data_IF_349460213801
#
_entry.id   IF_349460213801
#
_cell.length_a   1.000
_cell.length_b   1.000
_cell.length_c   1.000
_cell.angle_alpha   90.00
_cell.angle_beta   90.00
_cell.angle_gamma   90.00
#
_symmetry.space_group_name_H-M   'P 1'
#
loop_
_entity.id
_entity.type
_entity.pdbx_description
1 polymer ?
#
# COMPACT_ATOMS: atom_id res chain seq x y z
N UNK A 1 13.38 10.73 -2.37
CA UNK A 1 12.83 12.21 -2.89
C UNK A 1 11.66 11.96 -3.98
N UNK A 2 10.57 12.92 -4.10
CA UNK A 2 10.22 12.93 -5.56
C UNK A 2 11.14 13.24 -6.80
N UNK A 3 10.62 13.02 -8.05
CA UNK A 3 11.89 13.28 -9.17
C UNK A 3 11.04 14.82 -9.15
N UNK A 4 12.76 15.32 -9.39
CA UNK A 4 12.73 16.45 -9.75
C UNK A 4 12.36 17.80 -8.56
N UNK A 5 12.04 17.49 -7.32
CA UNK A 5 12.07 18.85 -6.13
C UNK A 5 12.81 17.82 -5.24
N UNK A 6 12.50 18.46 -3.73
CA UNK A 6 12.80 18.22 -2.54
C UNK A 6 11.82 17.25 -1.86
N UNK A 7 10.68 16.98 -2.03
CA UNK A 7 9.18 16.40 -1.47
C UNK A 7 9.42 15.06 -1.50
N UNK A 8 8.93 14.41 -0.10
CA UNK A 8 8.63 13.44 0.19
C UNK A 8 8.01 12.69 -0.84
N UNK A 9 8.70 11.13 -1.72
CA UNK A 9 7.82 11.17 -2.29
C UNK A 9 7.22 9.67 -1.17
N UNK A 10 7.97 8.93 -0.67
CA UNK A 10 7.64 7.69 -0.40
C UNK A 10 8.87 7.50 1.09
N UNK A 11 7.73 7.25 2.04
CA UNK A 11 8.39 7.21 3.21
C UNK A 11 7.47 6.24 3.93
N UNK A 12 8.19 4.95 4.02
CA UNK A 12 7.74 3.49 4.14
C UNK A 12 6.85 3.73 5.39
N UNK A 13 5.58 3.09 5.66
CA UNK A 13 4.86 2.55 4.51
C UNK A 13 4.23 3.52 3.60
N UNK A 14 3.84 5.24 3.61
CA UNK A 14 3.48 5.79 3.33
C UNK A 14 3.82 6.53 2.06
N UNK A 15 2.87 6.50 1.31
CA UNK A 15 3.15 7.26 -0.09
C UNK A 15 2.27 8.79 -0.01
N UNK A 16 3.57 10.01 -0.48
CA UNK A 16 2.50 11.45 -0.52
C UNK A 16 1.87 11.53 -1.56
N UNK A 17 1.88 10.58 -2.52
CA UNK A 17 0.82 10.93 -3.88
C UNK A 17 0.01 9.59 -4.23
N UNK A 18 -1.30 10.37 -4.25
CA UNK A 18 -2.34 9.14 -4.74
C UNK A 18 -1.16 7.77 -5.72
N UNK A 19 -1.64 6.89 -4.76
CA UNK A 19 -1.55 5.30 -5.72
C UNK A 19 -2.34 4.36 -6.26
N UNK A 20 -2.76 3.37 -6.88
CA UNK A 20 -3.51 2.02 -7.24
C UNK A 20 -4.07 1.55 -5.64
N UNK A 21 -3.36 2.15 -4.03
CA UNK A 21 -3.31 1.32 -3.33
C UNK A 21 -4.15 2.16 -2.12
N UNK A 22 -5.07 2.61 -1.94
CA UNK A 22 -5.77 3.69 -0.91
C UNK A 22 -6.19 3.15 0.22
N UNK A 23 -5.57 3.32 1.40
CA UNK A 23 -5.93 3.30 2.72
C UNK A 23 -6.99 3.94 3.78
N UNK A 24 -7.64 3.11 4.33
CA UNK A 24 -8.52 4.26 5.09
C UNK A 24 -8.26 3.88 6.47
N UNK A 25 -7.81 4.29 7.40
CA UNK A 25 -7.29 3.94 9.08
C UNK A 25 -7.93 5.26 9.87
N UNK A 26 -8.09 5.07 11.16
CA UNK A 26 -7.86 6.19 12.29
C UNK A 26 -8.52 7.43 11.38
N UNK A 27 -9.94 7.60 11.02
CA UNK A 27 -10.38 8.75 10.41
C UNK A 27 -9.71 9.46 9.12
N UNK A 28 -8.65 8.43 8.29
CA UNK A 28 -7.93 8.97 7.28
C UNK A 28 -7.73 8.83 6.50
N UNK A 29 -7.51 9.07 5.29
CA UNK A 29 -6.88 8.35 4.24
C UNK A 29 -5.70 8.72 4.04
N UNK A 30 -4.93 7.05 3.46
CA UNK A 30 -3.14 7.18 2.95
C UNK A 30 -3.37 6.52 1.96
N UNK A 31 -2.30 6.62 1.06
CA UNK A 31 -1.75 5.63 0.10
C UNK A 31 -0.36 4.64 0.64
N UNK A 32 -0.47 3.69 -0.12
CA UNK A 32 1.12 2.81 0.21
C UNK A 32 1.29 3.35 -1.32
N UNK A 33 2.37 2.49 -1.46
CA UNK A 33 3.27 2.82 -3.00
C UNK A 33 2.42 1.44 -3.56
N UNK A 34 2.48 0.04 -3.27
CA UNK A 34 2.09 -1.27 -3.57
C UNK A 34 0.87 -1.97 -2.20
N UNK A 35 0.41 -3.16 -2.50
CA UNK A 35 -0.11 -3.12 -1.27
C UNK A 35 0.39 -4.20 -0.29
N UNK A 36 2.12 -4.61 -0.29
CA UNK A 36 2.34 -4.61 0.92
C UNK A 36 2.64 -3.40 2.28
N UNK A 37 2.72 -2.00 1.27
CA UNK A 37 3.06 -0.72 2.21
C UNK A 37 1.13 -0.51 2.30
N UNK A 38 0.48 -0.50 1.64
CA UNK A 38 -0.74 -0.27 2.09
C UNK A 38 -1.21 -1.21 3.35
N UNK A 39 -1.34 -2.34 3.58
CA UNK A 39 -1.28 -3.10 4.90
C UNK A 39 -0.11 -2.64 5.97
N UNK A 40 1.08 -2.17 5.74
CA UNK A 40 1.87 -1.84 6.62
C UNK A 40 1.69 -0.86 7.12
N UNK A 41 0.59 0.16 6.52
CA UNK A 41 0.25 1.52 7.04
C UNK A 41 -1.01 1.15 7.94
N UNK A 42 -1.56 0.19 8.13
CA UNK A 42 -2.68 -0.39 8.94
C UNK A 42 -1.78 -1.01 10.03
N UNK A 43 -0.75 -1.91 9.79
CA UNK A 43 0.31 -2.01 11.19
C UNK A 43 1.14 -0.85 11.90
N UNK A 44 1.56 -0.25 11.20
CA UNK A 44 2.51 0.66 11.76
C UNK A 44 0.99 2.24 12.32
N UNK A 45 0.14 2.08 12.13
CA UNK A 45 -1.09 2.88 13.07
C UNK A 45 -1.36 2.55 14.20
N UNK A 46 -1.11 0.58 14.15
CA UNK A 46 -1.96 -0.39 15.25
C UNK A 46 -3.48 0.30 14.60
N UNK A 47 -4.18 0.17 13.66
CA UNK A 47 -5.92 0.31 13.62
C UNK A 47 -6.12 -0.13 12.41
N UNK A 48 -7.50 -0.41 12.52
CA UNK A 48 -7.88 -1.20 11.41
C UNK A 48 -8.35 -0.45 10.24
N UNK A 49 -8.24 -1.49 9.42
CA UNK A 49 -8.32 -0.41 8.04
C UNK A 49 -8.97 -0.80 6.77
N UNK A 50 -9.07 -0.01 5.83
CA UNK A 50 -10.26 -0.65 4.69
C UNK A 50 -8.93 -0.08 3.67
N UNK A 51 -8.29 -0.64 2.61
CA UNK A 51 -7.30 -1.01 1.69
C UNK A 51 -8.72 -0.98 0.29
N UNK A 52 -8.44 -0.06 -0.61
CA UNK A 52 -8.98 -0.19 -1.55
C UNK A 52 -8.07 -0.42 -3.04
N UNK A 53 -7.83 -0.88 -3.45
CA UNK A 53 -7.17 -1.15 -4.80
C UNK A 53 -7.76 -1.73 -6.05
N UNK A 54 -7.25 -2.73 -7.17
CA UNK A 54 -7.78 -3.18 -8.17
C UNK A 54 -6.75 -4.71 -8.36
N UNK A 55 -7.84 -5.57 -9.33
CA UNK A 55 -6.75 -6.62 -9.74
C UNK A 55 -5.34 -6.42 -10.70
N UNK A 56 -4.82 -6.49 -10.57
CA UNK A 56 -3.45 -6.72 -11.79
C UNK A 56 -3.87 -7.21 -12.96
N UNK A 57 -4.57 -8.33 -13.18
CA UNK A 57 -5.40 -8.97 -14.22
C UNK A 57 -6.33 -8.28 -15.15
N UNK A 58 -7.33 -7.86 -14.11
CA UNK A 58 -8.88 -7.73 -14.95
C UNK A 58 -9.20 -6.12 -14.44
N UNK A 59 -8.50 -5.76 -13.47
CA UNK A 59 -8.89 -4.32 -13.34
C UNK A 59 -9.80 -4.17 -12.29
N UNK A 60 -10.87 -5.40 -11.62
CA UNK A 60 -11.76 -5.15 -11.43
C UNK A 60 -11.56 -4.81 -9.18
N UNK A 61 -12.30 -3.61 -8.60
CA UNK A 61 -12.01 -3.29 -8.10
C UNK A 61 -11.68 -4.66 -6.28
N UNK A 62 -10.79 -4.38 -6.19
CA UNK A 62 -10.57 -5.04 -4.38
C UNK A 62 -10.67 -4.17 -3.79
N UNK A 63 -10.95 -4.81 -2.34
CA UNK A 63 -10.97 -4.08 -0.91
C UNK A 63 -10.95 -5.46 -0.13
N UNK A 64 -9.79 -4.95 0.57
CA UNK A 64 -9.36 -5.84 1.84
C UNK A 64 -9.39 -4.75 3.07
N UNK A 65 -10.00 -5.89 4.02
CA UNK A 65 -10.22 -5.32 5.38
C UNK A 65 -9.45 -5.58 6.12
N UNK A 66 -8.33 -5.07 7.47
CA UNK A 66 -7.68 -5.51 8.60
C UNK A 66 -7.94 -5.01 9.93
N UNK A 67 -8.90 -6.17 10.54
CA UNK A 67 -9.49 -6.47 11.61
C UNK A 67 -8.15 -6.44 12.93
N UNK A 68 -7.70 -5.81 13.80
CA UNK A 68 -7.60 -6.41 14.84
C UNK A 68 -5.68 -6.78 14.57
N UNK A 69 -5.27 -6.35 13.81
CA UNK A 69 -4.19 -6.47 12.95
C UNK A 69 -4.01 -7.42 12.30
N UNK A 70 -5.38 -8.25 11.96
CA UNK A 70 -5.00 -9.42 10.97
C UNK A 70 -6.49 -9.07 9.46
N UNK A 71 -5.71 -9.79 8.53
CA UNK A 71 -6.82 -9.87 7.26
C UNK A 71 -8.11 -10.66 8.00
N UNK A 72 -9.62 -10.03 8.02
CA UNK A 72 -10.47 -10.38 8.01
C UNK A 72 -10.75 -11.23 6.62
N UNK A 73 -10.40 -11.22 5.72
CA UNK A 73 -10.35 -12.02 4.15
C UNK A 73 -9.17 -12.15 3.75
N UNK A 74 -8.99 -13.46 3.04
CA UNK A 74 -7.84 -13.49 2.38
C UNK A 74 -7.82 -14.24 1.08
N UNK A 75 -9.01 -13.68 0.58
CA UNK A 75 -8.72 -14.58 -0.83
C UNK A 75 -8.00 -13.46 -1.66
N UNK A 76 -7.08 -14.03 -2.92
CA UNK A 76 -6.44 -13.28 -3.97
C UNK A 76 -5.08 -13.53 -3.39
N UNK A 77 -3.78 -13.02 -4.34
CA UNK A 77 -2.59 -13.27 -4.32
C UNK A 77 -2.19 -12.04 -4.67
N UNK A 78 -1.09 -12.00 -3.56
CA UNK A 78 -0.02 -10.50 -3.94
C UNK A 78 1.36 -10.97 -4.47
N UNK A 79 0.99 -10.46 -5.11
CA UNK A 79 2.55 -10.56 -6.15
C UNK A 79 3.75 -9.41 -6.26
N UNK A 80 4.53 -10.03 -5.89
CA UNK A 80 5.62 -9.00 -5.67
C UNK A 80 6.90 -8.86 -6.89
N UNK A 81 7.19 -8.32 -7.77
CA UNK A 81 7.15 -8.50 -9.37
C UNK A 81 9.34 -8.39 -9.15
N UNK A 82 9.64 -8.14 -8.19
CA UNK A 82 11.17 -7.71 -7.41
C UNK A 82 11.40 -8.09 -6.55
N UNK A 83 12.33 -8.88 -6.19
CA UNK A 83 13.19 -9.36 -5.09
C UNK A 83 12.74 -8.40 -3.38
N UNK A 84 12.88 -8.75 -2.26
CA UNK A 84 12.90 -7.76 -1.58
C UNK A 84 13.88 -6.68 -0.95
N UNK A 85 15.08 -7.33 -1.74
CA UNK A 85 16.29 -6.22 -1.39
C UNK A 85 16.74 -5.30 -2.35
N UNK A 86 15.83 -5.39 -3.02
CA UNK A 86 16.17 -4.56 -4.49
C UNK A 86 15.07 -3.41 -4.55
N UNK A 87 13.30 -3.68 -3.46
CA UNK A 87 12.86 -2.78 -3.79
C UNK A 87 12.97 -1.00 -3.10
N UNK A 88 14.48 -1.04 -2.59
CA UNK A 88 14.76 0.38 -2.43
C UNK A 88 15.98 1.35 -3.69
N UNK A 89 16.02 0.03 -4.81
CA UNK A 89 17.08 0.66 -5.76
C UNK A 89 15.94 1.65 -7.19
N UNK A 90 14.61 1.13 -6.96
CA UNK A 90 13.72 2.12 -7.71
C UNK A 90 12.36 1.92 -7.14
N UNK A 91 12.19 2.61 -5.69
CA UNK A 91 10.51 2.38 -5.34
C UNK A 91 9.64 2.97 -5.54
N UNK A 92 9.75 3.62 -7.12
CA UNK A 92 8.62 3.79 -7.71
C UNK A 92 8.13 2.29 -8.63
N UNK A 93 8.73 1.52 -8.93
CA UNK A 93 8.88 0.55 -9.91
C UNK A 93 8.46 -0.96 -9.23
N UNK A 94 8.74 -0.64 -8.03
CA UNK A 94 8.98 -2.12 -7.00
C UNK A 94 7.06 -2.35 -6.91
#
# INVERSE_FOLDING_TARGET
LAPNDGNIWAANPFCAVPSGFRVRAAGKKYWGICIWDALGIAAALGADAIVTTTCGDCGDVMTLEVRDGRLARSEGIVHFAIPAHHWWDNIGFT
#
